data_IF_070996590612
#
_entry.id   IF_070996590612
#
_cell.length_a   1.000
_cell.length_b   1.000
_cell.length_c   1.000
_cell.angle_alpha   90.00
_cell.angle_beta   90.00
_cell.angle_gamma   90.00
#
_symmetry.space_group_name_H-M   'P 1'
#
loop_
_entity.id
_entity.type
_entity.pdbx_description
1 polymer ?
#
# COMPACT_ATOMS: atom_id res chain seq x y z
N UNK A 1 26.70 -4.69 -54.58
CA UNK A 1 27.96 -5.67 -55.09
C UNK A 1 28.24 -6.04 -53.89
N UNK A 2 28.46 -6.41 -52.60
CA UNK A 2 28.91 -6.89 -51.86
C UNK A 2 28.48 -8.49 -51.86
N UNK A 3 29.23 -9.54 -51.41
CA UNK A 3 29.41 -11.10 -51.66
C UNK A 3 30.07 -11.45 -50.30
N UNK A 4 29.12 -12.13 -49.07
CA UNK A 4 29.45 -12.38 -48.36
C UNK A 4 30.02 -14.06 -47.92
N UNK A 5 30.63 -14.71 -48.47
CA UNK A 5 30.84 -16.16 -48.28
C UNK A 5 30.35 -16.67 -47.12
N UNK A 6 28.86 -17.70 -47.37
CA UNK A 6 28.94 -18.86 -46.49
C UNK A 6 30.21 -20.06 -46.71
N UNK A 7 30.74 -20.39 -45.22
CA UNK A 7 31.43 -21.35 -45.60
C UNK A 7 30.91 -22.71 -45.18
N UNK A 8 30.23 -23.47 -46.14
CA UNK A 8 29.70 -25.13 -45.98
C UNK A 8 30.96 -25.42 -45.20
N UNK A 9 30.05 -26.04 -43.97
CA UNK A 9 30.87 -26.94 -43.67
C UNK A 9 30.28 -28.88 -43.72
N UNK A 10 31.03 -29.04 -44.61
CA UNK A 10 31.31 -30.57 -44.97
C UNK A 10 30.95 -31.28 -43.79
N UNK A 11 29.24 -32.15 -43.86
CA UNK A 11 29.33 -33.42 -43.08
C UNK A 11 29.67 -34.73 -43.96
N UNK A 12 30.79 -35.72 -42.97
CA UNK A 12 31.31 -36.78 -43.62
C UNK A 12 29.76 -37.97 -43.54
N UNK A 13 29.68 -38.18 -44.67
CA UNK A 13 28.91 -39.21 -45.12
C UNK A 13 29.62 -40.63 -44.98
N UNK A 14 29.23 -41.08 -43.35
CA UNK A 14 29.58 -42.33 -42.53
C UNK A 14 28.60 -43.59 -43.77
N UNK A 15 29.63 -44.06 -44.41
CA UNK A 15 28.98 -45.16 -45.22
C UNK A 15 29.52 -46.38 -44.58
N UNK A 16 28.97 -46.68 -43.69
CA UNK A 16 29.09 -48.12 -43.07
C UNK A 16 28.46 -49.07 -43.40
N UNK A 17 29.35 -50.70 -44.66
CA UNK A 17 28.79 -51.71 -44.63
C UNK A 17 27.58 -52.49 -43.70
N UNK A 18 26.86 -52.58 -44.01
CA UNK A 18 26.15 -54.06 -42.73
C UNK A 18 26.69 -54.94 -43.04
N UNK A 19 27.29 -56.21 -42.23
CA UNK A 19 28.04 -57.10 -42.67
C UNK A 19 26.90 -58.29 -41.56
N UNK A 20 26.16 -59.05 -42.45
CA UNK A 20 25.05 -59.55 -41.77
C UNK A 20 25.83 -60.83 -41.46
N UNK A 21 26.14 -61.32 -40.39
CA UNK A 21 26.98 -62.57 -39.70
C UNK A 21 25.92 -62.81 -37.98
N UNK A 22 24.90 -63.66 -38.27
CA UNK A 22 24.27 -63.94 -37.05
C UNK A 22 25.70 -65.12 -35.97
N UNK A 23 25.53 -64.52 -34.59
CA UNK A 23 25.31 -65.46 -33.74
C UNK A 23 24.17 -65.40 -32.40
N UNK A 24 23.92 -65.61 -32.04
CA UNK A 24 23.43 -66.34 -30.44
C UNK A 24 23.38 -65.00 -29.78
N UNK A 25 22.15 -64.44 -29.22
CA UNK A 25 21.14 -65.30 -28.24
C UNK A 25 22.23 -64.28 -26.99
N UNK A 26 23.17 -63.70 -26.91
CA UNK A 26 23.69 -63.08 -25.64
C UNK A 26 23.55 -62.12 -25.19
N UNK A 27 22.90 -60.80 -26.20
CA UNK A 27 22.53 -59.42 -25.43
C UNK A 27 21.38 -58.79 -24.79
N UNK A 28 20.74 -60.21 -24.99
CA UNK A 28 19.48 -59.99 -24.12
C UNK A 28 19.22 -59.37 -22.58
N UNK A 29 20.21 -60.21 -21.55
CA UNK A 29 20.22 -59.55 -20.19
C UNK A 29 21.34 -58.44 -19.86
N UNK A 30 21.98 -57.90 -21.09
CA UNK A 30 22.88 -56.91 -20.72
C UNK A 30 21.74 -55.30 -20.88
N UNK A 31 21.04 -55.48 -21.54
CA UNK A 31 19.90 -54.07 -22.06
C UNK A 31 18.83 -53.97 -20.95
N UNK A 32 18.36 -55.10 -20.32
CA UNK A 32 17.69 -55.33 -19.13
C UNK A 32 18.52 -54.33 -18.02
N UNK A 33 20.01 -54.60 -17.33
CA UNK A 33 20.72 -53.87 -16.88
C UNK A 33 21.29 -52.76 -17.05
N UNK A 34 21.64 -52.21 -18.12
CA UNK A 34 21.78 -51.06 -18.84
C UNK A 34 20.72 -50.47 -18.13
N UNK A 35 19.39 -50.36 -18.66
CA UNK A 35 17.90 -49.56 -19.00
C UNK A 35 18.05 -49.64 -17.39
N UNK A 36 17.87 -50.73 -16.01
CA UNK A 36 17.52 -50.07 -14.53
C UNK A 36 19.16 -48.77 -14.27
N UNK A 37 19.88 -49.32 -14.62
CA UNK A 37 21.36 -48.14 -14.61
C UNK A 37 20.97 -46.96 -14.90
N UNK A 38 20.35 -46.77 -16.58
CA UNK A 38 20.30 -45.67 -17.10
C UNK A 38 19.00 -44.93 -16.30
N UNK A 39 18.12 -45.70 -15.67
CA UNK A 39 17.08 -45.14 -14.62
C UNK A 39 17.65 -44.37 -13.62
N UNK A 40 18.42 -45.38 -12.95
CA UNK A 40 18.95 -44.92 -11.32
C UNK A 40 20.30 -43.55 -11.53
N UNK A 41 20.70 -43.35 -13.10
CA UNK A 41 21.64 -42.26 -13.23
C UNK A 41 20.34 -40.81 -13.92
N UNK A 42 19.17 -40.98 -14.48
CA UNK A 42 18.47 -40.45 -14.67
C UNK A 42 17.86 -39.69 -12.98
N UNK A 43 17.53 -40.79 -12.18
CA UNK A 43 16.77 -39.74 -11.17
C UNK A 43 18.16 -39.54 -10.16
N UNK A 44 19.57 -39.67 -10.45
CA UNK A 44 20.17 -38.87 -9.65
C UNK A 44 20.56 -37.74 -10.24
N UNK A 45 20.57 -37.41 -11.36
CA UNK A 45 20.39 -36.29 -12.36
C UNK A 45 19.40 -35.13 -11.72
N UNK A 46 18.20 -36.14 -11.95
CA UNK A 46 16.68 -35.48 -11.13
C UNK A 46 16.95 -34.79 -10.12
N UNK A 47 17.49 -35.67 -8.97
CA UNK A 47 18.14 -35.40 -7.57
C UNK A 47 19.12 -33.83 -7.44
N UNK A 48 20.13 -34.37 -8.23
CA UNK A 48 20.96 -33.23 -8.43
C UNK A 48 20.28 -31.82 -8.92
N UNK A 49 19.32 -31.91 -9.89
CA UNK A 49 18.48 -30.76 -10.23
C UNK A 49 17.82 -30.23 -9.18
N UNK A 50 16.69 -30.98 -8.58
CA UNK A 50 16.14 -30.50 -7.39
C UNK A 50 17.10 -29.87 -6.40
N UNK A 51 18.62 -30.50 -5.88
CA UNK A 51 19.26 -30.05 -4.96
C UNK A 51 19.82 -28.70 -4.99
N UNK A 52 20.28 -28.17 -6.40
CA UNK A 52 20.46 -27.16 -7.08
C UNK A 52 19.39 -26.34 -6.98
N UNK A 53 18.14 -26.37 -7.65
CA UNK A 53 17.08 -25.77 -7.37
C UNK A 53 17.01 -25.15 -6.41
N UNK A 54 16.85 -26.08 -4.72
CA UNK A 54 17.15 -26.06 -3.71
C UNK A 54 17.47 -24.53 -2.88
N UNK A 55 19.09 -24.96 -3.87
CA UNK A 55 20.04 -24.09 -3.04
C UNK A 55 19.77 -22.45 -4.05
N UNK A 56 19.55 -22.56 -5.09
CA UNK A 56 19.12 -21.33 -6.08
C UNK A 56 17.67 -20.55 -5.33
N UNK A 57 16.84 -21.35 -5.05
CA UNK A 57 15.73 -20.82 -3.94
C UNK A 57 15.75 -20.38 -2.74
N UNK A 58 16.97 -20.91 -2.13
CA UNK A 58 17.50 -20.53 -0.63
C UNK A 58 18.25 -20.01 -0.70
N UNK A 59 18.96 -19.48 -1.42
CA UNK A 59 19.72 -17.88 -2.44
C UNK A 59 18.75 -17.05 -2.69
N UNK A 60 17.74 -16.70 -2.64
CA UNK A 60 16.61 -15.67 -3.52
C UNK A 60 16.04 -15.24 -2.27
N UNK A 61 15.75 -16.82 -1.73
CA UNK A 61 14.64 -16.27 -0.36
C UNK A 61 15.41 -15.33 0.62
N UNK A 62 17.04 -15.72 0.75
CA UNK A 62 18.02 -14.87 1.68
C UNK A 62 18.37 -13.79 0.72
N UNK A 63 17.80 -13.05 -0.31
CA UNK A 63 18.46 -11.69 -0.80
C UNK A 63 17.71 -11.20 -0.32
N UNK A 64 17.73 -9.99 0.12
CA UNK A 64 16.95 -8.61 0.44
C UNK A 64 16.69 -8.21 -1.06
N UNK A 65 15.25 -8.06 -1.25
CA UNK A 65 14.76 -6.89 -2.69
C UNK A 65 15.95 -5.59 -2.82
N UNK A 66 16.15 -5.31 -3.78
CA UNK A 66 16.47 -4.04 -3.97
C UNK A 66 15.44 -3.44 -4.36
N UNK A 67 14.40 -2.99 -4.62
CA UNK A 67 13.40 -1.76 -4.74
C UNK A 67 12.99 -1.77 -3.45
N UNK A 68 12.57 -2.71 -2.73
CA UNK A 68 11.53 -2.55 -1.53
C UNK A 68 12.51 -2.52 -0.17
N UNK A 69 13.46 -2.71 -0.44
CA UNK A 69 14.63 -3.12 0.63
C UNK A 69 14.27 -4.25 1.88
N UNK A 70 13.50 -5.01 1.94
CA UNK A 70 13.22 -6.25 2.90
C UNK A 70 13.77 -7.54 2.02
N UNK A 71 13.73 -8.72 2.97
CA UNK A 71 13.77 -9.80 2.61
C UNK A 71 12.38 -10.48 2.00
N UNK A 72 12.41 -11.40 1.39
CA UNK A 72 11.28 -12.15 1.29
C UNK A 72 10.66 -12.79 2.56
N UNK A 73 9.78 -12.74 2.73
CA UNK A 73 8.94 -13.22 4.20
C UNK A 73 8.94 -11.96 5.42
N UNK A 74 9.73 -10.92 4.68
CA UNK A 74 9.38 -9.93 5.85
C UNK A 74 8.52 -8.65 5.54
N UNK A 75 7.39 -9.08 5.26
CA UNK A 75 6.30 -8.19 4.76
C UNK A 75 5.82 -7.23 6.03
N UNK A 76 6.12 -7.63 7.03
CA UNK A 76 5.68 -6.72 8.32
C UNK A 76 6.50 -5.73 8.05
N UNK A 77 7.75 -5.68 8.06
CA UNK A 77 8.80 -4.22 8.24
C UNK A 77 7.85 -3.09 7.89
N UNK A 78 7.58 -3.02 6.12
CA UNK A 78 6.86 -1.49 6.07
C UNK A 78 5.67 -1.09 7.26
N UNK A 79 4.64 -1.78 7.20
CA UNK A 79 3.26 -1.16 8.30
C UNK A 79 4.04 -0.75 9.43
N UNK A 80 5.13 -1.11 9.97
CA UNK A 80 5.96 -0.86 11.86
C UNK A 80 7.25 0.67 11.42
N UNK A 81 7.05 0.47 9.79
CA UNK A 81 8.39 2.05 9.59
C UNK A 81 7.84 2.83 10.07
N UNK A 82 8.59 3.96 10.33
CA UNK A 82 8.19 5.57 11.00
C UNK A 82 7.86 6.50 9.19
N UNK A 83 8.24 5.85 8.77
CA UNK A 83 7.94 6.74 7.35
C UNK A 83 6.53 5.98 7.09
N UNK A 84 6.26 4.57 6.84
CA UNK A 84 4.94 4.50 6.44
C UNK A 84 3.53 5.07 7.35
N UNK A 85 4.22 5.04 8.52
CA UNK A 85 3.18 6.03 9.86
C UNK A 85 2.67 7.38 8.88
N UNK A 86 3.83 7.84 9.04
CA UNK A 86 3.53 9.18 8.39
C UNK A 86 2.88 9.44 7.01
N UNK A 87 3.13 8.74 6.12
CA UNK A 87 2.80 9.02 4.94
C UNK A 87 0.95 9.00 5.06
N UNK A 88 0.37 9.48 4.07
CA UNK A 88 -1.15 9.19 3.93
C UNK A 88 -1.41 8.38 2.81
N UNK A 89 -1.98 7.13 3.20
CA UNK A 89 -2.48 6.22 2.23
C UNK A 89 -3.78 6.31 1.63
N UNK A 90 -4.15 5.78 0.53
CA UNK A 90 -5.69 6.02 0.62
C UNK A 90 -6.40 5.28 1.73
N UNK A 91 -6.12 3.69 2.07
CA UNK A 91 -6.67 3.26 3.62
C UNK A 91 -6.91 4.36 4.65
N UNK A 92 -6.10 5.34 4.55
CA UNK A 92 -6.13 6.20 6.04
C UNK A 92 -7.13 7.34 5.84
N UNK A 93 -7.55 7.64 4.21
CA UNK A 93 -8.44 9.13 3.87
C UNK A 93 -9.83 8.44 3.99
N UNK A 94 -10.11 6.98 3.50
CA UNK A 94 -11.10 6.60 3.46
C UNK A 94 -11.26 4.91 4.60
N UNK A 95 -10.94 5.13 5.53
CA UNK A 95 -11.00 4.20 6.33
C UNK A 95 -11.72 3.52 6.53
N UNK A 96 -12.22 1.62 6.24
CA UNK A 96 -13.61 1.20 6.45
C UNK A 96 -13.91 1.13 7.76
N UNK A 97 -15.29 1.44 7.80
CA UNK A 97 -16.03 1.54 8.80
C UNK A 97 -15.69 -0.33 9.59
N UNK A 98 -15.00 0.18 10.71
CA UNK A 98 -14.67 -1.10 11.52
C UNK A 98 -16.18 -2.18 11.28
N UNK A 99 -15.64 -3.61 10.88
CA UNK A 99 -17.08 -4.15 11.18
C UNK A 99 -16.61 -4.47 12.63
N UNK A 100 -18.37 -4.31 13.25
CA UNK A 100 -18.17 -4.85 15.33
C UNK A 100 -17.80 -6.33 15.20
N UNK A 101 -16.71 -5.96 16.24
CA UNK A 101 -16.27 -7.54 16.21
C UNK A 101 -16.32 -9.03 15.90
N UNK A 102 -16.19 -9.83 15.70
CA UNK A 102 -16.69 -11.20 15.28
C UNK A 102 -17.50 -11.67 14.27
N UNK A 103 -17.37 -11.54 12.80
CA UNK A 103 -17.82 -12.39 12.21
C UNK A 103 -16.63 -12.67 10.93
N UNK A 104 -15.45 -13.47 11.53
CA UNK A 104 -14.89 -14.17 10.46
C UNK A 104 -16.12 -15.22 9.02
N UNK A 105 -16.18 -14.44 8.20
CA UNK A 105 -16.72 -14.80 6.78
C UNK A 105 -15.52 -15.81 6.35
N UNK A 106 -15.56 -16.66 6.95
CA UNK A 106 -15.08 -17.89 6.36
C UNK A 106 -15.58 -17.98 4.67
N UNK A 107 -15.14 -17.79 3.64
CA UNK A 107 -15.60 -18.01 2.40
C UNK A 107 -16.36 -19.94 1.96
N UNK A 108 -17.16 -19.89 2.47
CA UNK A 108 -18.06 -20.90 2.01
C UNK A 108 -18.12 -21.37 0.55
N UNK A 109 -17.63 -21.46 -0.18
CA UNK A 109 -17.69 -21.65 -1.57
C UNK A 109 -19.27 -22.43 -1.68
N UNK A 110 -19.79 -21.69 -2.64
CA UNK A 110 -20.93 -22.71 -3.68
C UNK A 110 -22.02 -23.87 -2.34
N UNK A 111 -22.79 -23.61 -3.03
CA UNK A 111 -24.36 -24.14 -2.99
C UNK A 111 -25.50 -23.61 -3.04
N UNK A 112 -26.03 -23.11 -4.54
CA UNK A 112 -27.28 -23.61 -4.57
C UNK A 112 -28.02 -24.50 -4.10
N UNK A 113 -28.98 -23.88 -3.19
CA UNK A 113 -29.98 -24.64 -2.83
C UNK A 113 -31.26 -24.02 -2.41
N UNK A 114 -32.54 -24.07 -3.33
CA UNK A 114 -33.71 -23.56 -3.08
C UNK A 114 -34.29 -23.82 -2.16
N UNK A 115 -34.93 -23.02 -1.56
CA UNK A 115 -36.00 -22.77 -0.83
C UNK A 115 -37.72 -23.56 -0.74
N UNK A 116 -38.02 -24.18 -0.45
CA UNK A 116 -39.66 -24.96 -0.55
C UNK A 116 -40.06 -24.73 0.34
N UNK A 117 -41.31 -23.72 0.29
CA UNK A 117 -42.33 -23.02 0.86
C UNK A 117 -42.97 -24.34 1.86
N UNK A 118 -42.98 -24.27 2.99
CA UNK A 118 -43.93 -25.54 3.97
C UNK A 118 -45.51 -24.75 3.86
N UNK A 119 -45.98 -25.37 4.04
CA UNK A 119 -47.85 -25.36 3.74
C UNK A 119 -48.85 -24.72 4.55
N UNK A 120 -49.29 -24.41 4.37
CA UNK A 120 -50.53 -23.70 5.32
C UNK A 120 -51.50 -24.75 6.33
N UNK A 121 -51.20 -25.08 7.11
CA UNK A 121 -52.13 -25.67 7.52
C UNK A 121 -52.52 -25.10 8.96
N UNK A 122 -53.46 -24.66 9.26
CA UNK A 122 -54.54 -23.31 10.41
C UNK A 122 -54.09 -24.15 11.80
N UNK A 123 -54.21 -23.06 12.42
CA UNK A 123 -55.25 -23.46 14.04
C UNK A 123 -55.20 -22.24 14.96
N UNK A 124 -56.31 -21.72 14.05
CA UNK A 124 -57.42 -20.88 15.44
C UNK A 124 -56.83 -20.97 17.00
N UNK A 125 -56.33 -20.07 17.64
CA UNK A 125 -57.13 -19.86 19.09
C UNK A 125 -56.82 -18.54 19.10
N UNK A 126 -57.95 -18.04 19.24
CA UNK A 126 -58.44 -16.66 19.72
C UNK A 126 -58.98 -16.76 21.24
N UNK A 127 -57.68 -16.14 21.99
CA UNK A 127 -57.75 -15.22 23.42
C UNK A 127 -57.08 -14.24 23.95
N UNK A 128 -57.35 -12.93 23.55
CA UNK A 128 -58.10 -12.62 24.83
C UNK A 128 -57.34 -11.55 24.93
N UNK A 129 -57.73 -10.33 24.78
CA UNK A 129 -57.72 -8.67 25.79
C UNK A 129 -56.38 -8.82 26.66
N UNK A 130 -56.38 -7.54 26.30
CA UNK A 130 -55.57 -6.69 27.30
C UNK A 130 -55.39 -5.47 26.09
N UNK A 131 -56.12 -4.00 26.41
CA UNK A 131 -55.62 -2.45 26.64
C UNK A 131 -55.24 -2.07 27.29
N UNK A 132 -54.13 -1.65 26.91
CA UNK A 132 -54.07 -0.12 27.91
C UNK A 132 -52.58 -0.75 29.15
N UNK A 133 -51.37 -0.35 28.67
CA UNK A 133 -50.47 0.51 29.57
C UNK A 133 -49.05 0.67 28.57
N UNK A 134 -49.17 1.60 27.47
CA UNK A 134 -47.82 1.79 27.42
C UNK A 134 -47.62 2.97 28.01
N UNK A 135 -46.81 2.82 29.33
CA UNK A 135 -45.46 4.00 29.32
C UNK A 135 -44.79 4.40 28.85
N UNK A 136 -44.21 5.40 28.73
CA UNK A 136 -43.02 5.78 27.58
C UNK A 136 -41.85 4.84 27.74
N UNK A 137 -41.30 4.40 26.42
CA UNK A 137 -40.07 3.67 26.34
C UNK A 137 -38.60 4.89 26.79
N UNK A 138 -38.18 4.61 27.83
CA UNK A 138 -36.86 5.47 27.77
C UNK A 138 -35.95 4.90 26.78
N UNK A 139 -35.52 5.22 25.69
CA UNK A 139 -34.63 4.25 24.93
C UNK A 139 -34.54 4.44 23.38
N UNK A 140 -34.79 6.13 22.95
CA UNK A 140 -34.10 6.02 21.84
C UNK A 140 -32.48 6.01 21.99
N UNK A 141 -32.24 4.64 21.98
CA UNK A 141 -30.47 4.64 21.38
C UNK A 141 -30.58 5.20 20.42
N UNK A 142 -30.13 6.71 20.53
CA UNK A 142 -29.05 7.37 19.65
C UNK A 142 -28.14 7.02 19.82
N UNK A 143 -27.50 5.74 19.21
CA UNK A 143 -26.03 4.65 19.33
C UNK A 143 -25.81 4.62 17.88
N UNK A 144 -25.85 5.97 17.29
CA UNK A 144 -24.76 6.43 15.84
C UNK A 144 -23.69 7.32 16.75
N UNK A 145 -22.98 7.19 17.77
CA UNK A 145 -21.59 7.25 17.70
C UNK A 145 -20.55 6.90 16.57
N UNK A 146 -20.78 7.10 15.52
CA UNK A 146 -20.10 6.26 14.09
C UNK A 146 -18.88 7.37 13.64
N UNK A 147 -17.32 6.70 13.88
CA UNK A 147 -16.26 6.93 13.50
C UNK A 147 -15.38 7.98 15.06
N UNK A 148 -14.93 6.97 15.54
CA UNK A 148 -14.20 7.39 16.44
C UNK A 148 -13.39 8.93 16.77
N UNK A 149 -13.90 9.68 17.50
CA UNK A 149 -13.31 10.59 18.31
C UNK A 149 -11.97 11.67 17.94
N UNK A 150 -11.74 12.29 17.46
CA UNK A 150 -11.18 13.51 18.00
C UNK A 150 -10.77 14.50 17.25
N UNK A 151 -12.33 15.36 16.98
CA UNK A 151 -12.96 16.64 16.84
C UNK A 151 -14.13 16.62 17.59
N UNK A 152 -13.92 17.30 18.82
CA UNK A 152 -15.42 18.18 19.12
C UNK A 152 -16.00 18.38 17.62
N UNK A 153 -17.49 18.23 17.70
CA UNK A 153 -18.15 19.09 16.66
C UNK A 153 -17.75 21.21 17.17
N UNK A 154 -17.34 21.51 16.54
CA UNK A 154 -16.56 22.79 16.50
C UNK A 154 -18.09 23.63 17.00
N UNK A 155 -18.44 24.46 18.28
CA UNK A 155 -19.29 24.80 18.24
C UNK A 155 -19.98 25.84 16.57
N UNK A 156 -21.50 25.96 16.19
CA UNK A 156 -21.51 26.41 15.20
C UNK A 156 -21.56 25.33 13.87
N UNK A 157 -21.78 23.92 13.66
CA UNK A 157 -21.82 23.05 12.52
C UNK A 157 -20.66 23.02 11.36
N UNK A 158 -19.62 23.55 12.13
CA UNK A 158 -18.52 23.41 11.14
C UNK A 158 -18.00 22.03 11.28
N UNK A 159 -17.66 21.14 10.13
CA UNK A 159 -16.89 20.03 10.34
C UNK A 159 -15.78 20.13 9.23
N UNK A 160 -14.54 20.59 9.47
CA UNK A 160 -13.42 20.63 9.40
C UNK A 160 -12.40 19.26 8.56
N UNK A 161 -12.04 18.71 7.66
CA UNK A 161 -11.61 17.54 7.49
C UNK A 161 -10.45 16.96 8.14
N UNK A 162 -9.76 16.12 8.46
CA UNK A 162 -9.15 15.07 8.94
C UNK A 162 -7.66 15.18 8.67
N UNK A 163 -7.38 15.68 6.95
CA UNK A 163 -6.12 15.44 6.50
C UNK A 163 -6.34 17.03 5.48
N UNK A 164 -5.84 17.89 5.69
CA UNK A 164 -6.24 19.19 4.59
C UNK A 164 -4.87 19.15 3.48
N UNK A 165 -5.23 19.72 2.45
CA UNK A 165 -4.78 20.11 1.45
C UNK A 165 -3.77 21.50 1.52
N UNK A 166 -2.25 21.66 0.55
CA UNK A 166 -1.95 23.18 0.82
C UNK A 166 -1.55 23.51 1.89
N UNK A 167 -1.34 22.35 2.80
CA UNK A 167 -0.62 22.51 3.86
C UNK A 167 -0.98 23.59 5.04
N UNK A 168 -2.32 23.45 5.30
CA UNK A 168 -3.01 24.35 6.15
C UNK A 168 -3.16 23.54 7.42
N UNK A 169 -2.72 22.35 7.62
CA UNK A 169 -2.90 21.44 8.87
C UNK A 169 -2.22 21.93 10.12
N UNK A 170 -1.64 23.11 9.75
CA UNK A 170 -0.12 23.74 10.89
C UNK A 170 -1.11 24.36 12.20
N UNK A 171 -0.83 23.63 13.11
CA UNK A 171 -1.98 23.82 14.49
C UNK A 171 -2.66 25.30 14.67
N UNK A 172 -2.23 26.49 14.32
CA UNK A 172 -2.89 27.57 14.66
C UNK A 172 -3.85 27.92 13.26
N UNK A 173 -3.71 27.61 12.16
CA UNK A 173 -4.12 28.00 11.03
C UNK A 173 -5.70 27.35 10.94
N UNK A 174 -5.53 26.33 11.52
CA UNK A 174 -6.94 25.20 11.45
C UNK A 174 -7.92 26.22 12.07
N UNK A 175 -7.88 26.25 13.43
CA UNK A 175 -8.97 27.34 13.94
C UNK A 175 -8.63 28.91 14.02
N UNK A 176 -7.85 29.26 13.21
CA UNK A 176 -8.15 30.59 12.61
C UNK A 176 -8.91 30.47 11.25
N UNK A 177 -8.55 29.51 10.80
CA UNK A 177 -9.60 29.03 9.57
C UNK A 177 -11.05 29.19 9.82
N UNK A 178 -11.60 28.31 10.96
CA UNK A 178 -12.88 27.17 10.99
C UNK A 178 -13.37 28.12 12.20
N UNK A 179 -12.91 28.36 13.00
CA UNK A 179 -13.18 29.31 14.59
C UNK A 179 -13.36 30.87 14.49
N UNK A 180 -12.17 31.07 14.25
CA UNK A 180 -12.03 32.84 14.38
C UNK A 180 -12.26 33.86 13.31
N UNK A 181 -12.28 32.79 11.75
CA UNK A 181 -12.80 34.19 11.19
C UNK A 181 -13.86 34.02 10.70
N UNK A 182 -14.93 32.84 10.79
CA UNK A 182 -16.65 32.94 10.54
C UNK A 182 -17.07 34.06 11.63
N UNK A 183 -16.19 33.95 12.73
CA UNK A 183 -17.02 34.69 13.72
C UNK A 183 -16.94 36.12 13.57
N UNK A 184 -15.44 36.16 13.53
CA UNK A 184 -14.70 37.85 12.74
C UNK A 184 -15.55 38.66 11.53
N UNK A 185 -15.93 37.60 10.99
CA UNK A 185 -16.33 38.13 9.68
C UNK A 185 -18.18 38.42 9.40
N UNK A 186 -18.55 37.68 10.61
CA UNK A 186 -20.09 38.06 10.67
C UNK A 186 -20.11 39.04 11.77
N UNK A 187 -19.22 39.27 12.42
CA UNK A 187 -19.38 40.35 13.21
C UNK A 187 -18.99 41.71 12.80
N UNK A 188 -18.66 41.72 11.60
CA UNK A 188 -17.71 42.93 10.89
C UNK A 188 -19.43 43.64 10.81
N UNK A 189 -20.32 43.30 10.35
CA UNK A 189 -21.52 43.84 9.98
C UNK A 189 -22.56 44.38 11.01
N UNK A 190 -22.32 44.07 12.07
CA UNK A 190 -23.17 44.43 13.37
C UNK A 190 -22.62 45.89 14.17
N UNK A 191 -23.28 47.30 13.68
CA UNK A 191 -22.25 48.10 14.84
C UNK A 191 -23.86 48.60 15.51
N UNK A 192 -24.97 47.65 15.85
CA UNK A 192 -26.06 48.47 16.30
C UNK A 192 -26.97 47.28 17.41
N UNK A 193 -27.40 47.22 18.27
CA UNK A 193 -27.61 46.22 19.36
C UNK A 193 -29.51 46.01 19.17
N UNK A 194 -30.11 46.21 17.81
CA UNK A 194 -31.91 45.77 17.76
C UNK A 194 -31.81 44.52 17.33
N UNK A 195 -33.41 44.37 17.58
CA UNK A 195 -33.81 42.06 17.65
C UNK A 195 -33.56 42.26 15.87
N UNK A 196 -33.94 43.83 15.01
CA UNK A 196 -33.47 42.98 13.53
C UNK A 196 -32.11 42.64 13.07
N UNK A 197 -31.38 43.41 14.06
CA UNK A 197 -29.83 43.39 13.32
C UNK A 197 -29.16 42.13 14.10
N UNK A 198 -29.99 41.43 15.61
CA UNK A 198 -29.97 39.96 15.74
C UNK A 198 -29.99 39.38 14.93
N UNK A 199 -31.46 39.45 14.29
CA UNK A 199 -31.55 38.25 13.08
C UNK A 199 -30.77 38.33 11.94
N UNK A 200 -30.47 39.63 11.67
CA UNK A 200 -28.93 39.54 10.38
C UNK A 200 -27.75 39.48 10.59
N UNK A 201 -27.79 39.10 12.08
CA UNK A 201 -26.18 38.21 12.72
C UNK A 201 -26.23 37.17 12.78
N UNK A 202 -27.49 36.42 12.98
CA UNK A 202 -27.74 35.15 13.37
C UNK A 202 -27.82 34.53 11.71
N UNK A 203 -28.37 35.16 10.30
CA UNK A 203 -28.21 35.09 9.14
C UNK A 203 -27.01 35.20 8.46
N UNK A 204 -26.50 36.39 8.70
CA UNK A 204 -24.70 36.24 8.36
C UNK A 204 -23.97 35.72 9.03
N UNK A 205 -23.77 34.98 10.16
CA UNK A 205 -23.56 33.43 10.64
C UNK A 205 -23.73 32.40 10.48
N UNK A 206 -24.87 32.11 9.74
CA UNK A 206 -25.61 31.12 8.88
C UNK A 206 -24.64 30.86 7.94
N UNK A 207 -24.84 32.15 6.90
CA UNK A 207 -23.76 32.20 5.93
C UNK A 207 -22.03 32.24 5.79
N UNK A 208 -22.06 32.45 6.88
CA UNK A 208 -20.21 32.49 6.96
C UNK A 208 -20.26 30.97 7.35
N UNK A 209 -20.73 30.70 8.28
CA UNK A 209 -20.94 28.92 8.34
C UNK A 209 -20.53 27.71 6.99
N UNK A 210 -21.97 28.22 6.00
CA UNK A 210 -21.98 27.53 4.74
C UNK A 210 -20.65 27.76 3.84
N UNK A 211 -20.09 29.00 3.94
CA UNK A 211 -18.66 29.12 3.06
C UNK A 211 -17.53 28.52 4.08
N UNK A 212 -17.89 28.39 4.85
CA UNK A 212 -16.83 27.37 5.91
C UNK A 212 -16.92 26.10 5.90
N UNK A 213 -17.98 25.89 5.23
CA UNK A 213 -18.43 24.31 5.48
C UNK A 213 -18.11 24.14 3.83
N UNK A 214 -18.01 24.99 2.76
CA UNK A 214 -17.44 24.70 1.25
C UNK A 214 -15.82 24.70 0.74
N UNK A 215 -15.35 25.70 1.97
CA UNK A 215 -13.92 25.68 1.87
C UNK A 215 -13.86 24.38 2.81
N UNK A 216 -14.07 24.17 3.66
CA UNK A 216 -13.81 23.11 4.33
C UNK A 216 -13.52 21.37 3.22
N UNK A 217 -14.72 21.65 2.22
CA UNK A 217 -14.77 20.55 1.30
C UNK A 217 -13.91 21.18 0.13
N UNK A 218 -12.87 21.94 0.09
CA UNK A 218 -12.24 22.59 -0.98
C UNK A 218 -10.99 22.02 -0.77
N UNK A 219 -10.49 22.26 0.40
CA UNK A 219 -9.21 22.00 1.32
C UNK A 219 -8.88 20.57 1.96
N UNK A 220 -9.75 19.16 1.64
CA UNK A 220 -10.10 18.36 1.77
C UNK A 220 -9.03 17.63 0.96
N UNK A 221 -8.56 16.47 1.88
CA UNK A 221 -7.44 15.88 0.87
C UNK A 221 -8.05 14.73 0.47
N UNK A 222 -9.58 14.43 0.68
CA UNK A 222 -9.93 13.78 0.05
C UNK A 222 -10.43 13.78 -1.53
N UNK A 223 -10.33 15.36 -1.94
CA UNK A 223 -10.91 15.78 -2.91
C UNK A 223 -9.46 16.35 -3.96
N UNK A 224 -8.53 16.21 -2.88
CA UNK A 224 -7.22 16.50 -3.76
C UNK A 224 -6.59 15.26 -4.65
N UNK A 225 -6.18 15.96 -5.89
CA UNK A 225 -5.54 14.96 -7.06
C UNK A 225 -4.26 14.41 -6.30
N UNK A 226 -3.47 13.55 -7.15
CA UNK A 226 -2.92 12.52 -6.73
C UNK A 226 -1.24 13.55 -6.67
N UNK A 227 -1.32 14.60 -7.41
CA UNK A 227 -0.03 16.19 -6.57
C UNK A 227 -0.41 16.55 -5.47
N UNK A 228 -1.52 16.39 -5.20
CA UNK A 228 -1.53 17.29 -3.63
C UNK A 228 -1.75 16.26 -2.63
N UNK A 229 -1.76 14.94 -2.98
CA UNK A 229 -1.67 14.03 -2.33
C UNK A 229 -0.30 13.80 -2.13
N UNK A 230 0.91 13.89 -3.23
CA UNK A 230 1.87 13.57 -2.93
C UNK A 230 2.82 15.13 -2.44
N UNK A 231 2.08 16.02 -2.40
CA UNK A 231 2.91 17.39 -1.58
C UNK A 231 2.89 17.66 -0.31
N UNK A 232 1.74 16.73 0.17
CA UNK A 232 1.61 16.64 1.90
C UNK A 232 2.37 15.45 2.01
N UNK A 233 1.85 14.63 1.31
CA UNK A 233 3.58 13.61 1.73
C UNK A 233 4.73 13.89 1.66
N UNK A 234 4.76 14.24 0.95
CA UNK A 234 6.54 15.13 0.73
C UNK A 234 6.65 16.47 1.57
N UNK A 235 5.82 17.32 2.35
CA UNK A 235 5.89 18.26 3.61
C UNK A 235 5.79 17.19 4.48
N UNK A 236 5.33 16.31 5.35
CA UNK A 236 5.23 15.47 6.12
C UNK A 236 6.82 14.57 6.11
N UNK A 237 7.44 13.97 4.80
CA UNK A 237 8.74 13.51 4.68
C UNK A 237 9.30 14.53 5.35
N UNK A 238 9.35 15.98 5.16
CA UNK A 238 10.35 16.70 5.46
C UNK A 238 10.46 17.03 6.64
N UNK A 239 9.20 18.01 6.91
CA UNK A 239 9.15 18.12 8.62
C UNK A 239 9.42 16.60 9.72
N UNK A 240 9.11 15.94 9.33
CA UNK A 240 9.88 14.54 10.49
C UNK A 240 11.44 14.34 10.06
N UNK A 241 11.96 14.12 8.95
CA UNK A 241 13.46 13.92 8.45
C UNK A 241 14.26 15.02 9.04
N UNK A 242 13.81 16.48 8.72
CA UNK A 242 14.87 17.43 9.29
C UNK A 242 15.39 17.57 10.90
N UNK A 243 15.79 18.09 10.82
CA UNK A 243 16.45 18.41 12.40
C UNK A 243 16.01 19.59 12.77
N UNK A 244 15.54 19.58 14.19
CA UNK A 244 15.14 20.74 14.91
C UNK A 244 15.71 22.16 14.59
N UNK A 245 17.07 22.00 14.05
CA UNK A 245 17.51 23.14 14.28
C UNK A 245 17.60 23.77 12.60
N UNK A 246 17.12 22.91 11.46
CA UNK A 246 16.44 23.15 10.27
C UNK A 246 15.44 22.94 9.63
N UNK A 247 14.34 23.22 10.42
CA UNK A 247 13.00 22.90 10.34
C UNK A 247 12.57 23.10 8.39
N UNK A 248 13.17 21.58 7.82
CA UNK A 248 12.88 22.75 5.98
C UNK A 248 14.48 22.08 4.94
N UNK A 249 15.32 21.42 5.34
CA UNK A 249 16.21 21.66 5.22
C UNK A 249 15.98 20.10 4.49
N UNK A 250 16.16 20.33 3.29
CA UNK A 250 16.16 19.66 1.97
C UNK A 250 17.12 18.61 1.33
N UNK A 251 17.65 19.17 2.00
CA UNK A 251 19.57 18.70 1.42
C UNK A 251 19.64 17.73 2.04
N UNK A 252 19.22 17.58 3.57
CA UNK A 252 19.58 16.33 4.40
C UNK A 252 19.88 14.89 3.49
N UNK A 253 20.97 14.07 3.75
CA UNK A 253 20.89 12.73 2.68
C UNK A 253 19.39 11.89 3.40
N UNK A 254 19.47 11.99 5.05
CA UNK A 254 18.23 11.30 5.52
C UNK A 254 16.62 12.21 4.45
N UNK A 255 16.50 13.24 4.38
CA UNK A 255 15.22 13.66 4.11
C UNK A 255 14.89 13.26 2.37
N UNK A 256 16.64 13.38 1.98
CA UNK A 256 16.44 12.81 0.42
C UNK A 256 16.48 10.94 0.09
N UNK A 257 16.84 10.66 0.86
CA UNK A 257 16.70 9.32 1.29
C UNK A 257 14.79 8.74 1.21
N UNK A 258 14.38 9.42 2.27
CA UNK A 258 12.96 9.61 2.95
C UNK A 258 12.31 9.98 1.34
N UNK A 259 12.71 10.80 0.65
CA UNK A 259 11.27 11.11 -0.32
C UNK A 259 12.10 10.19 -1.57
N UNK A 260 13.39 10.04 -1.73
CA UNK A 260 13.33 8.72 -3.08
C UNK A 260 12.60 7.56 -2.36
N UNK A 261 12.34 6.90 -1.25
CA UNK A 261 12.26 5.64 -0.96
C UNK A 261 9.97 5.83 -1.28
N UNK A 262 10.03 6.71 -0.76
CA UNK A 262 8.28 7.81 -1.54
C UNK A 262 8.28 7.00 -2.97
N UNK A 263 8.83 7.79 -3.95
CA UNK A 263 9.11 8.07 -5.14
C UNK A 263 9.12 6.63 -5.55
N UNK A 264 10.40 5.70 -4.98
CA UNK A 264 10.21 4.40 -5.59
C UNK A 264 9.01 3.36 -5.12
N UNK A 265 8.34 3.32 -4.08
CA UNK A 265 7.44 2.99 -4.00
C UNK A 265 5.89 3.46 -4.52
N UNK A 266 5.64 4.58 -5.06
CA UNK A 266 4.88 5.21 -5.50
C UNK A 266 4.97 4.50 -7.06
N UNK A 267 6.08 4.66 -7.67
CA UNK A 267 6.62 3.94 -9.06
C UNK A 267 6.23 2.56 -9.11
N UNK A 268 6.60 1.72 -7.90
CA UNK A 268 6.50 0.57 -7.89
C UNK A 268 5.07 -0.03 -8.33
N UNK A 269 4.34 0.54 -6.85
CA UNK A 269 2.99 0.63 -6.89
C UNK A 269 2.12 0.42 -8.54
N UNK A 270 2.42 1.47 -9.30
CA UNK A 270 2.15 1.78 -10.41
C UNK A 270 2.51 0.89 -11.36
N UNK A 271 4.34 0.00 -11.53
CA UNK A 271 4.28 -1.33 -12.15
C UNK A 271 3.91 -2.59 -12.29
N UNK A 272 3.28 -2.87 -10.73
CA UNK A 272 2.39 -4.08 -10.28
C UNK A 272 1.34 -3.78 -11.22
N UNK A 273 0.64 -3.21 -11.38
CA UNK A 273 -0.32 -3.05 -12.17
C UNK A 273 -0.20 -2.88 -13.75
N UNK A 274 0.96 -2.03 -14.17
CA UNK A 274 1.08 -1.90 -15.51
C UNK A 274 2.59 -2.25 -15.65
N UNK A 275 2.47 -3.61 -16.39
CA UNK A 275 3.75 -4.26 -16.10
C UNK A 275 4.66 -4.37 -16.91
N UNK A 276 3.91 -3.89 -18.59
CA UNK A 276 4.28 -3.30 -19.52
C UNK A 276 4.91 -1.85 -20.24
N UNK A 277 5.08 -0.93 -19.03
CA UNK A 277 5.54 0.08 -18.64
C UNK A 277 7.26 -0.18 -18.31
N UNK A 278 7.96 -0.12 -19.82
CA UNK A 278 9.51 -0.35 -19.75
C UNK A 278 9.96 1.23 -19.21
N UNK A 279 9.63 2.50 -19.07
CA UNK A 279 10.06 3.69 -19.21
C UNK A 279 9.62 4.07 -18.24
N UNK A 280 8.79 3.71 -17.25
CA UNK A 280 9.02 4.37 -15.58
C UNK A 280 9.51 2.76 -15.07
N UNK A 281 10.21 1.65 -15.62
CA UNK A 281 10.67 0.44 -14.77
C UNK A 281 12.18 1.17 -15.00
N UNK A 282 12.83 1.60 -16.21
CA UNK A 282 13.86 2.31 -15.94
C UNK A 282 14.15 4.03 -15.38
N UNK A 283 13.05 4.23 -14.85
CA UNK A 283 13.10 5.69 -13.74
C UNK A 283 12.81 4.95 -12.50
N UNK A 284 12.35 3.63 -12.16
CA UNK A 284 12.94 2.70 -11.50
C UNK A 284 14.28 2.68 -10.47
N UNK A 285 14.79 2.03 -11.74
CA UNK A 285 15.81 1.77 -11.27
C UNK A 285 17.03 2.75 -11.10
N UNK A 286 16.84 3.63 -11.67
CA UNK A 286 17.82 5.17 -11.54
C UNK A 286 17.28 5.66 -10.02
N UNK A 287 16.07 5.59 -9.61
CA UNK A 287 15.67 6.24 -8.20
C UNK A 287 16.35 5.40 -7.03
N UNK A 288 16.25 3.97 -7.15
CA UNK A 288 16.95 2.76 -6.52
C UNK A 288 18.66 2.92 -6.09
N UNK A 289 19.16 3.35 -7.35
CA UNK A 289 20.30 3.47 -7.62
C UNK A 289 20.89 5.20 -6.41
N UNK A 290 20.36 6.07 -7.27
CA UNK A 290 19.96 7.47 -6.47
C UNK A 290 20.06 6.92 -4.88
N UNK A 291 19.42 6.27 -4.24
CA UNK A 291 18.62 6.41 -3.05
C UNK A 291 20.12 5.51 -2.56
N UNK A 292 20.79 4.76 -3.34
CA UNK A 292 21.85 3.63 -2.60
C UNK A 292 23.00 4.79 -2.42
N UNK A 293 22.92 5.75 -3.31
CA UNK A 293 24.14 6.57 -3.52
C UNK A 293 23.92 7.79 -2.31
N UNK A 294 23.12 7.69 -2.36
CA UNK A 294 22.48 8.79 -1.17
C UNK A 294 23.11 8.08 0.61
N UNK A 295 22.28 6.76 0.74
CA UNK A 295 22.84 6.25 1.88
C UNK A 295 24.00 5.73 1.92
N UNK A 296 24.68 5.15 1.10
CA UNK A 296 26.64 5.06 1.11
C UNK A 296 27.24 6.22 1.01
N UNK A 297 26.63 7.98 0.65
CA UNK A 297 27.46 8.76 0.84
C UNK A 297 27.25 8.83 2.53
N UNK A 298 25.70 8.89 3.35
CA UNK A 298 25.65 9.28 4.60
C UNK A 298 26.53 8.22 5.44
N UNK A 299 26.41 6.81 5.08
CA UNK A 299 27.39 5.77 6.10
C UNK A 299 28.76 6.42 6.04
N UNK A 300 29.05 6.62 4.94
CA UNK A 300 30.59 7.39 4.95
C UNK A 300 30.79 8.48 5.52
N UNK A 301 30.16 9.48 5.83
CA UNK A 301 30.19 10.46 6.42
C UNK A 301 29.88 10.02 8.20
N UNK A 302 28.57 9.31 8.44
CA UNK A 302 28.20 9.37 9.51
C UNK A 302 27.37 7.67 9.93
N UNK A 303 28.28 6.59 10.36
CA UNK A 303 27.69 5.07 10.62
C UNK A 303 26.18 5.20 11.56
N UNK A 304 26.29 5.84 12.56
CA UNK A 304 25.34 5.49 13.46
C UNK A 304 23.92 6.26 13.10
N UNK A 305 24.31 7.68 12.07
CA UNK A 305 22.87 7.84 11.31
C UNK A 305 22.89 7.24 10.33
N UNK A 306 23.52 6.48 9.68
CA UNK A 306 23.05 5.13 8.52
C UNK A 306 22.34 4.15 9.65
N UNK A 307 22.69 3.75 10.47
CA UNK A 307 21.85 2.63 10.84
C UNK A 307 20.56 3.20 11.61
N UNK A 308 20.34 4.14 12.00
CA UNK A 308 19.25 4.69 13.16
C UNK A 308 18.45 4.95 11.81
N UNK A 309 18.74 5.55 10.62
CA UNK A 309 17.65 5.48 9.65
C UNK A 309 17.29 4.41 8.58
N UNK A 310 17.89 3.56 8.78
CA UNK A 310 17.66 2.44 7.98
C UNK A 310 16.10 1.53 8.39
N UNK A 311 16.28 1.28 10.05
CA UNK A 311 14.63 0.92 10.40
C UNK A 311 13.73 1.79 9.72
N UNK A 312 13.55 3.30 9.94
CA UNK A 312 13.15 4.17 9.67
C UNK A 312 12.36 4.18 8.65
N UNK A 313 13.30 3.94 7.46
CA UNK A 313 12.67 3.50 6.19
C UNK A 313 12.53 2.08 5.95
N UNK A 314 12.53 1.30 6.68
CA UNK A 314 12.48 -0.22 6.63
C UNK A 314 13.01 -0.58 5.48
N UNK A 315 14.33 -0.45 5.20
CA UNK A 315 15.46 -1.16 4.55
C UNK A 315 16.36 -1.49 5.10
N UNK A 316 16.84 -2.67 4.69
CA UNK A 316 17.73 -3.81 4.86
C UNK A 316 19.23 -3.12 4.74
N UNK A 317 20.33 -3.07 5.14
CA UNK A 317 21.99 -2.74 4.84
C UNK A 317 22.06 -3.57 3.31
N UNK A 318 21.81 -4.84 3.15
CA UNK A 318 21.72 -5.61 1.88
C UNK A 318 21.34 -5.03 0.52
N UNK A 319 20.14 -4.25 0.89
CA UNK A 319 19.69 -3.41 -0.29
C UNK A 319 20.57 -2.24 -0.56
N UNK A 320 21.29 -1.65 -0.26
CA UNK A 320 22.08 -0.24 -0.11
C UNK A 320 23.46 -0.86 -0.59
N UNK A 321 24.03 -1.78 -0.39
CA UNK A 321 25.18 -2.44 -0.24
C UNK A 321 25.68 -3.29 -1.55
N UNK A 322 26.68 -3.44 -2.00
CA UNK A 322 26.93 -4.40 -3.06
C UNK A 322 26.50 -3.91 -4.31
N UNK A 323 26.32 -5.10 -5.10
CA UNK A 323 25.39 -4.99 -6.86
C UNK A 323 24.30 -5.06 -6.95
N UNK A 324 23.48 -3.65 -6.99
CA UNK A 324 22.05 -3.65 -7.21
C UNK A 324 21.60 -4.00 -8.76
N UNK A 325 21.05 -4.94 -8.35
CA UNK A 325 20.20 -5.26 -9.44
C UNK A 325 18.75 -5.57 -9.01
N UNK A 326 17.99 -4.77 -10.23
CA UNK A 326 16.53 -4.26 -10.36
C UNK A 326 16.26 -4.85 -11.77
#
# INVERSE_FOLDING_TARGET
MYRTLVSRVSRPLASSSRSELHTSAVCYKASKSSASKDKDEALRRLQRQREREALKDAKSAARTYTVLGSKPGDGDKWPSCELARMIITEEKLYPEPKKRGGESVKTAQSREEAVPLPDMDGTLTLDGRDPGLESPVPGRDTKEPRYDDDWQMLEGGIRAPRYFNYGVAGGGKKKMLFKVLPALSAEKGATEFDENTIREAKEAMAKETQKANMFAKLVDLRNANAKGLAYENRRRIIARFSTWEQPNDTGRPEVQAALLTLQIRNVWAHLVKSRKDIANRRGLRKLVHQRAKVLRYLKRLDLLRYEALLPQLGLEPGSVEGELIV
#
